data_IF_297602903135
#
_entry.id   IF_297602903135
#
_cell.length_a   1.000
_cell.length_b   1.000
_cell.length_c   1.000
_cell.angle_alpha   90.00
_cell.angle_beta   90.00
_cell.angle_gamma   90.00
#
_symmetry.space_group_name_H-M   'P 1'
#
loop_
_entity.id
_entity.type
_entity.pdbx_description
1 polymer ?
#
# COMPACT_ATOMS: atom_id res chain seq x y z
N UNK A 1 8.11 6.40 -43.12
CA UNK A 1 8.06 6.92 -42.16
C UNK A 1 7.41 5.58 -41.32
N UNK A 2 8.91 4.92 -40.94
CA UNK A 2 9.16 4.21 -39.95
C UNK A 2 8.66 4.41 -38.36
N UNK A 3 7.82 3.68 -37.88
CA UNK A 3 7.43 4.24 -36.31
C UNK A 3 8.96 3.62 -35.77
N UNK A 4 9.57 4.41 -34.76
CA UNK A 4 10.28 4.14 -33.65
C UNK A 4 9.87 3.29 -32.52
N UNK A 5 9.86 1.73 -32.46
CA UNK A 5 9.42 1.19 -31.93
C UNK A 5 10.58 1.33 -30.52
N UNK A 6 9.97 2.22 -29.68
CA UNK A 6 10.64 1.85 -27.94
C UNK A 6 11.00 0.62 -27.31
N UNK A 7 12.32 -0.09 -27.43
CA UNK A 7 12.60 -1.14 -27.20
C UNK A 7 12.79 -1.22 -25.60
N UNK A 8 12.14 -2.40 -24.82
CA UNK A 8 11.69 -2.47 -23.27
C UNK A 8 13.48 -2.15 -23.17
N UNK A 9 13.41 -1.14 -22.06
CA UNK A 9 14.21 -0.20 -21.30
C UNK A 9 15.07 -1.85 -20.52
N UNK A 10 15.89 -2.41 -20.56
CA UNK A 10 16.41 -3.76 -19.60
C UNK A 10 16.54 -3.15 -18.26
N UNK A 11 16.10 -4.29 -17.46
CA UNK A 11 15.71 -3.66 -15.69
C UNK A 11 17.08 -2.98 -14.67
N UNK A 12 18.18 -3.67 -15.64
CA UNK A 12 19.51 -2.72 -14.98
C UNK A 12 19.62 -1.55 -15.13
N UNK A 13 19.04 -0.49 -16.20
CA UNK A 13 19.48 0.10 -16.61
C UNK A 13 18.06 1.35 -15.56
N UNK A 14 17.36 0.61 -15.43
CA UNK A 14 16.05 1.59 -14.50
C UNK A 14 16.40 1.65 -12.95
N UNK A 15 17.22 0.19 -12.65
CA UNK A 15 17.95 0.13 -11.48
C UNK A 15 18.83 0.86 -11.26
N UNK A 16 19.48 1.41 -12.10
CA UNK A 16 20.80 2.22 -11.89
C UNK A 16 20.55 4.13 -12.21
N UNK A 17 19.32 4.13 -12.82
CA UNK A 17 18.72 5.32 -12.56
C UNK A 17 18.04 6.03 -11.45
N UNK A 18 17.54 4.75 -11.18
CA UNK A 18 17.13 4.59 -9.84
C UNK A 18 17.89 4.89 -8.52
N UNK A 19 19.32 3.99 -8.20
CA UNK A 19 19.87 4.49 -7.84
C UNK A 19 20.95 5.98 -7.84
N UNK A 20 20.77 6.15 -8.65
CA UNK A 20 21.22 7.89 -9.26
C UNK A 20 20.56 8.79 -8.50
N UNK A 21 19.12 8.19 -7.98
CA UNK A 21 17.91 9.72 -7.88
C UNK A 21 17.84 8.71 -6.57
N UNK A 22 18.40 8.00 -5.41
CA UNK A 22 18.16 7.27 -4.58
C UNK A 22 16.53 7.05 -3.81
N UNK A 23 15.92 6.29 -5.00
CA UNK A 23 14.82 5.81 -4.62
C UNK A 23 14.96 4.16 -5.14
N UNK A 24 15.05 3.64 -4.61
CA UNK A 24 15.34 2.10 -4.92
C UNK A 24 13.64 1.86 -5.50
N UNK A 25 13.83 1.00 -6.20
CA UNK A 25 12.42 -0.08 -6.77
C UNK A 25 12.15 -0.80 -5.92
N UNK A 26 11.09 -1.31 -5.15
CA UNK A 26 9.97 -1.59 -4.10
C UNK A 26 10.69 -1.29 -2.79
N UNK A 27 10.42 -0.34 -2.41
CA UNK A 27 11.08 0.56 -1.61
C UNK A 27 9.38 1.48 -1.53
N UNK A 28 8.86 1.84 -0.18
CA UNK A 28 7.96 2.59 0.55
C UNK A 28 8.75 3.58 1.24
N UNK A 29 8.40 4.69 1.24
CA UNK A 29 8.70 5.59 2.30
C UNK A 29 7.26 5.92 3.19
N UNK A 30 7.44 5.57 4.39
CA UNK A 30 6.55 5.95 5.22
C UNK A 30 6.54 6.86 5.96
N UNK A 31 5.34 7.86 6.37
CA UNK A 31 4.85 8.64 7.72
C UNK A 31 3.99 8.27 8.18
N UNK A 32 3.79 8.04 9.19
CA UNK A 32 2.61 7.50 9.79
C UNK A 32 2.59 8.58 11.13
N UNK A 33 0.86 9.07 11.42
CA UNK A 33 0.42 9.46 12.69
C UNK A 33 -1.06 9.25 13.05
N UNK A 34 -1.96 9.83 13.95
CA UNK A 34 -3.05 9.75 14.71
C UNK A 34 -4.14 11.44 14.30
N UNK A 35 -5.14 11.04 14.39
CA UNK A 35 -5.82 12.43 14.89
C UNK A 35 -7.29 11.86 15.46
N UNK A 36 -7.68 12.96 16.38
CA UNK A 36 -8.95 12.45 16.93
C UNK A 36 -10.10 12.66 15.77
N UNK A 37 -11.11 12.09 16.19
CA UNK A 37 -12.31 11.88 15.14
C UNK A 37 -12.70 13.79 15.47
N UNK A 38 -12.68 14.05 16.57
CA UNK A 38 -13.21 15.78 16.58
C UNK A 38 -12.67 16.48 15.82
N UNK A 39 -10.96 16.41 15.66
CA UNK A 39 -10.15 17.40 14.53
C UNK A 39 -10.22 16.95 13.17
N UNK A 40 -10.70 15.94 12.64
CA UNK A 40 -10.55 14.71 11.29
C UNK A 40 -11.45 15.90 10.12
N UNK A 41 -12.31 16.85 10.58
CA UNK A 41 -12.68 17.26 9.41
C UNK A 41 -11.70 18.66 9.60
N UNK A 42 -11.46 19.38 9.85
CA UNK A 42 -10.66 20.03 10.03
C UNK A 42 -9.25 19.69 9.49
N UNK A 43 -8.71 19.05 9.67
CA UNK A 43 -7.93 17.96 8.85
C UNK A 43 -7.89 17.59 7.15
N UNK A 44 -8.82 16.86 7.15
CA UNK A 44 -9.40 16.82 5.53
C UNK A 44 -9.83 17.93 4.85
N UNK A 45 -10.11 19.05 5.54
CA UNK A 45 -10.42 20.22 4.90
C UNK A 45 -8.88 21.24 4.35
N UNK A 46 -8.08 20.64 5.28
CA UNK A 46 -6.65 21.23 5.00
C UNK A 46 -6.15 20.61 4.23
N UNK A 47 -6.28 19.38 4.39
CA UNK A 47 -5.85 18.74 3.02
C UNK A 47 -5.64 18.48 1.94
N UNK A 48 -7.32 19.04 1.64
CA UNK A 48 -8.02 19.41 0.55
C UNK A 48 -7.32 20.64 -0.14
N UNK A 49 -6.85 21.46 0.92
CA UNK A 49 -6.17 22.51 0.28
C UNK A 49 -4.96 22.74 -0.16
N UNK A 50 -4.35 21.61 0.66
CA UNK A 50 -2.72 21.18 -0.18
C UNK A 50 -2.60 20.08 -1.31
N UNK A 51 -3.23 19.27 -1.18
CA UNK A 51 -3.32 18.68 -2.49
C UNK A 51 -3.60 18.70 -3.75
N UNK A 52 -3.33 17.92 -4.63
CA UNK A 52 -3.93 18.09 -5.89
C UNK A 52 -4.80 18.21 -6.63
N UNK A 53 -5.91 16.87 -5.58
CA UNK A 53 -7.20 17.11 -5.86
C UNK A 53 -7.88 17.75 -5.70
N UNK A 54 -7.75 18.88 -5.91
CA UNK A 54 -8.91 20.29 -5.75
C UNK A 54 -10.34 19.91 -6.55
N UNK A 55 -10.19 19.83 -7.47
CA UNK A 55 -11.25 19.47 -8.36
C UNK A 55 -12.15 18.32 -8.26
N UNK A 56 -11.68 17.45 -7.92
CA UNK A 56 -12.74 16.14 -7.93
C UNK A 56 -13.05 15.51 -6.81
N UNK A 57 -12.33 16.27 -5.44
CA UNK A 57 -12.93 16.27 -4.10
C UNK A 57 -12.23 14.84 -3.43
N UNK A 58 -12.56 14.63 -2.35
CA UNK A 58 -11.38 13.54 -1.88
C UNK A 58 -12.01 12.32 -2.20
N UNK A 59 -10.93 11.44 -2.88
CA UNK A 59 -11.41 10.01 -3.18
C UNK A 59 -11.45 8.96 -2.54
N UNK A 60 -12.72 8.87 -1.81
CA UNK A 60 -13.04 7.55 -0.58
C UNK A 60 -12.72 6.13 -1.13
N UNK A 61 -12.37 5.60 -0.27
CA UNK A 61 -12.01 4.24 -0.23
C UNK A 61 -12.64 3.25 1.19
N UNK A 62 -13.13 1.81 0.60
CA UNK A 62 -13.52 1.21 1.33
C UNK A 62 -12.86 -0.14 0.98
N UNK A 63 -12.15 -0.73 1.88
CA UNK A 63 -11.20 -1.82 1.53
C UNK A 63 -11.49 -2.82 2.51
N UNK A 64 -11.17 -3.87 2.28
CA UNK A 64 -11.99 -5.37 3.36
C UNK A 64 -9.72 -5.62 2.94
N UNK A 65 -9.14 -5.70 4.22
CA UNK A 65 -7.64 -6.47 3.80
C UNK A 65 -7.64 -7.41 5.45
N UNK A 66 -6.69 -9.13 4.40
CA UNK A 66 -7.09 -10.07 5.23
C UNK A 66 -5.07 -10.43 5.38
N UNK A 67 -4.96 -10.27 6.51
CA UNK A 67 -3.18 -10.64 6.85
C UNK A 67 -3.24 -12.50 7.09
N UNK A 68 -2.53 -12.74 6.27
CA UNK A 68 -1.97 -14.18 6.43
C UNK A 68 -0.01 -13.95 6.74
N UNK A 69 -0.01 -15.36 7.32
CA UNK A 69 1.60 -15.13 8.15
C UNK A 69 1.70 -17.29 7.43
N UNK A 70 3.10 -17.41 6.69
CA UNK A 70 3.43 -18.50 7.15
C UNK A 70 4.83 -18.60 8.02
N UNK A 71 4.81 -20.09 8.70
CA UNK A 71 5.95 -20.04 9.89
C UNK A 71 7.21 -20.64 8.96
N UNK A 72 8.01 -20.29 8.29
CA UNK A 72 9.21 -20.97 8.12
C UNK A 72 10.02 -21.38 9.03
N UNK A 73 11.52 -22.06 8.43
CA UNK A 73 12.61 -22.62 9.33
C UNK A 73 13.29 -21.23 9.55
N UNK A 74 12.89 -19.85 9.42
CA UNK A 74 13.19 -18.74 9.36
C UNK A 74 12.49 -18.12 10.99
N UNK A 75 13.44 -17.59 11.59
CA UNK A 75 13.03 -16.93 12.92
C UNK A 75 11.80 -16.16 12.94
N UNK A 76 11.65 -15.39 11.92
CA UNK A 76 10.48 -14.49 11.51
C UNK A 76 9.50 -15.03 10.16
N UNK A 77 7.90 -14.73 10.80
CA UNK A 77 7.17 -15.65 10.03
C UNK A 77 6.85 -14.30 8.34
N UNK A 78 6.78 -15.02 7.42
CA UNK A 78 6.65 -14.47 5.78
C UNK A 78 5.14 -13.79 6.39
N UNK A 79 4.90 -12.90 6.36
CA UNK A 79 3.70 -12.13 6.07
C UNK A 79 3.31 -11.45 4.94
N UNK A 80 1.31 -11.83 4.47
CA UNK A 80 1.60 -11.50 3.24
C UNK A 80 -0.19 -10.16 3.31
N UNK A 81 -0.23 -9.28 3.07
CA UNK A 81 -1.66 -8.85 3.16
C UNK A 81 -2.51 -9.17 1.35
N UNK A 82 -3.64 -9.47 2.11
CA UNK A 82 -4.91 -9.28 0.37
C UNK A 82 -6.02 -8.45 0.95
N UNK A 83 -5.82 -7.51 -0.23
CA UNK A 83 -6.93 -6.19 0.13
C UNK A 83 -7.80 -6.59 -1.20
N UNK A 84 -8.99 -5.80 -1.09
CA UNK A 84 -10.00 -5.89 -1.98
C UNK A 84 -10.46 -4.66 -1.66
N UNK A 85 -10.81 -4.01 -2.58
CA UNK A 85 -11.71 -2.59 -2.59
C UNK A 85 -13.39 -3.61 -2.35
N UNK A 86 -14.38 -3.07 -1.13
CA UNK A 86 -15.93 -3.32 -1.36
C UNK A 86 -16.60 -2.82 -2.52
N UNK A 87 -16.61 -1.26 -2.85
CA UNK A 87 -17.25 -0.36 -3.44
C UNK A 87 -17.11 -0.29 -4.90
N UNK A 88 -15.76 -1.55 -4.96
CA UNK A 88 -15.88 -1.36 -6.74
C UNK A 88 -15.44 -2.99 -6.96
N UNK A 89 -16.30 -4.30 -7.13
CA UNK A 89 -16.20 -4.88 -7.29
C UNK A 89 -15.40 -5.56 -8.55
N UNK A 90 -15.41 -4.36 -9.37
CA UNK A 90 -14.48 -5.01 -10.73
C UNK A 90 -13.27 -5.04 -10.88
N UNK A 91 -12.57 -4.08 -9.21
CA UNK A 91 -11.22 -4.14 -9.41
C UNK A 91 -11.30 -5.54 -8.68
N UNK A 92 -9.53 -6.35 -9.76
CA UNK A 92 -8.58 -7.10 -8.92
C UNK A 92 -8.41 -7.12 -7.69
N UNK A 93 -8.54 -8.14 -6.79
CA UNK A 93 -7.43 -8.44 -5.77
C UNK A 93 -6.13 -7.94 -5.73
N UNK A 94 -5.49 -7.25 -4.61
CA UNK A 94 -3.75 -7.01 -4.42
C UNK A 94 -4.00 -7.78 -3.35
N UNK A 95 -2.74 -8.60 -3.74
CA UNK A 95 -1.46 -9.00 -3.20
C UNK A 95 -0.36 -8.09 -2.38
N UNK A 96 -0.17 -7.56 -1.54
CA UNK A 96 0.79 -7.42 -0.98
C UNK A 96 1.62 -7.91 0.25
N UNK A 97 2.96 -7.60 -0.20
CA UNK A 97 4.45 -8.03 0.94
C UNK A 97 4.68 -6.53 1.56
N UNK A 98 4.87 -7.02 2.74
CA UNK A 98 5.61 -5.47 3.43
C UNK A 98 6.97 -6.28 4.10
N UNK A 99 8.19 -5.50 4.00
CA UNK A 99 9.10 -5.88 4.60
C UNK A 99 9.38 -5.51 5.72
N UNK A 100 10.23 -5.99 6.82
CA UNK A 100 10.47 -5.15 7.81
C UNK A 100 11.24 -3.87 7.71
N UNK A 101 10.83 -3.12 8.55
CA UNK A 101 11.52 -1.93 8.45
C UNK A 101 12.78 -1.33 8.96
N UNK A 102 13.80 -0.81 8.07
CA UNK A 102 15.47 -1.00 7.89
C UNK A 102 15.30 0.01 9.65
N UNK A 103 15.79 -0.49 10.29
CA UNK A 103 16.21 0.02 11.83
C UNK A 103 17.61 0.03 11.53
N UNK A 104 18.19 0.97 11.18
CA UNK A 104 19.76 1.05 11.68
C UNK A 104 20.33 2.86 11.43
N UNK A 105 19.19 3.83 10.62
CA UNK A 105 19.58 4.63 10.43
C UNK A 105 19.10 5.83 11.27
N UNK A 106 19.28 6.51 12.80
CA UNK A 106 18.68 7.64 13.18
C UNK A 106 18.60 8.76 12.65
N UNK A 107 19.49 9.01 11.23
CA UNK A 107 19.15 10.42 10.57
C UNK A 107 18.40 10.45 9.50
N UNK A 108 17.88 9.41 9.61
CA UNK A 108 16.36 9.22 8.40
C UNK A 108 15.15 9.53 9.01
N UNK A 109 14.35 10.64 8.49
CA UNK A 109 13.12 11.23 9.24
C UNK A 109 12.15 10.65 8.63
N UNK A 110 11.94 9.28 8.19
CA UNK A 110 10.87 8.57 7.43
C UNK A 110 11.28 6.77 7.70
N UNK A 111 10.16 6.33 7.95
CA UNK A 111 10.19 4.63 7.70
C UNK A 111 10.17 4.16 6.37
N UNK A 112 11.25 3.50 6.07
CA UNK A 112 11.77 2.88 5.08
C UNK A 112 11.64 0.97 5.12
N UNK A 113 11.04 0.98 4.19
CA UNK A 113 10.19 -0.51 4.40
C UNK A 113 10.11 -1.19 2.61
N UNK A 114 10.65 -2.21 2.45
CA UNK A 114 10.34 -2.95 1.14
C UNK A 114 8.53 -3.29 0.98
N UNK A 115 8.08 -3.28 0.03
CA UNK A 115 6.91 -3.05 -0.68
C UNK A 115 6.69 -3.49 -1.76
N UNK A 116 5.76 -4.39 -1.68
CA UNK A 116 5.76 -5.11 -3.26
C UNK A 116 4.14 -5.18 -3.40
N UNK A 117 3.54 -4.80 -4.46
CA UNK A 117 2.06 -4.88 -4.73
C UNK A 117 1.93 -5.68 -6.08
N UNK A 118 0.91 -6.34 -6.20
CA UNK A 118 0.27 -7.39 -7.24
C UNK A 118 -0.75 -7.34 -7.35
N UNK A 119 -1.40 -6.96 -8.47
CA UNK A 119 -3.09 -7.52 -8.76
C UNK A 119 -3.22 -9.28 -9.00
N UNK A 120 -4.49 -9.21 -8.24
CA UNK A 120 -4.66 -11.04 -8.54
C UNK A 120 -6.18 -11.19 -8.03
N UNK A 121 -6.20 -12.73 -8.82
CA UNK A 121 -7.77 -12.77 -9.22
C UNK A 121 -7.96 -13.42 -7.71
N UNK A 122 -9.74 -13.62 -7.67
CA UNK A 122 -10.54 -13.59 -6.60
C UNK A 122 -9.84 -15.32 -5.06
N UNK A 123 -9.54 -15.69 -6.48
CA UNK A 123 -8.95 -16.80 -5.65
C UNK A 123 -7.45 -17.41 -5.40
N UNK A 124 -7.06 -15.96 -5.09
CA UNK A 124 -5.68 -15.57 -3.93
C UNK A 124 -6.05 -16.33 -2.50
N UNK A 125 -7.36 -16.12 -2.22
CA UNK A 125 -6.81 -16.82 -0.45
C UNK A 125 -7.12 -18.09 -0.58
N UNK A 126 -7.55 -19.02 -1.60
CA UNK A 126 -7.85 -20.45 -1.34
C UNK A 126 -5.97 -20.86 -2.18
N UNK A 127 -5.25 -20.00 -3.01
CA UNK A 127 -4.02 -20.37 -3.33
C UNK A 127 -3.00 -20.13 -1.84
N UNK A 128 -3.01 -19.17 -1.45
CA UNK A 128 -2.28 -18.70 0.00
C UNK A 128 -2.93 -19.81 0.48
N UNK A 129 -4.05 -20.28 1.00
CA UNK A 129 -4.29 -21.22 2.17
C UNK A 129 -3.67 -22.45 1.65
N UNK A 130 -3.77 -23.50 0.47
CA UNK A 130 -2.90 -24.54 0.01
C UNK A 130 -1.56 -24.44 -0.10
N UNK A 131 -0.79 -23.03 -0.42
CA UNK A 131 0.38 -22.73 0.19
C UNK A 131 0.79 -23.01 1.46
N UNK A 132 -0.16 -23.22 2.29
CA UNK A 132 0.23 -23.21 3.92
C UNK A 132 0.20 -21.99 5.09
N UNK A 133 -0.35 -20.98 3.76
CA UNK A 133 -0.40 -19.56 4.44
C UNK A 133 -1.79 -19.78 5.82
N UNK A 134 -2.06 -19.20 6.54
CA UNK A 134 -3.00 -18.73 7.71
C UNK A 134 -3.34 -17.88 7.76
N UNK A 135 -4.69 -17.25 7.78
CA UNK A 135 -4.91 -15.96 8.10
C UNK A 135 -5.27 -15.75 9.43
N UNK A 136 -4.20 -14.62 9.86
CA UNK A 136 -3.70 -14.29 11.61
C UNK A 136 -5.26 -12.96 12.02
N UNK A 137 -5.91 -12.57 11.08
CA UNK A 137 -6.70 -11.32 11.39
C UNK A 137 -7.30 -10.45 9.91
N UNK A 138 -8.53 -10.26 9.95
CA UNK A 138 -8.93 -9.61 9.18
C UNK A 138 -9.24 -7.88 9.17
N UNK A 139 -9.90 -7.21 8.86
CA UNK A 139 -10.63 -5.94 9.26
C UNK A 139 -10.35 -4.85 7.88
N UNK A 140 -11.33 -4.22 7.87
CA UNK A 140 -12.19 -2.96 7.35
C UNK A 140 -11.11 -1.68 7.55
N UNK A 141 -10.71 -1.11 6.09
CA UNK A 141 -10.22 0.37 6.44
C UNK A 141 -11.31 1.04 5.62
N UNK A 142 -11.90 2.17 6.28
CA UNK A 142 -12.81 3.02 5.33
C UNK A 142 -12.06 4.79 5.59
N UNK A 143 -12.16 5.23 4.69
CA UNK A 143 -11.21 6.88 4.56
C UNK A 143 -11.53 7.34 3.07
N UNK A 144 -10.50 8.20 3.36
CA UNK A 144 -10.17 9.28 2.44
C UNK A 144 -8.46 9.36 1.36
N UNK A 145 -8.71 9.26 0.56
CA UNK A 145 -7.14 9.62 -0.22
C UNK A 145 -7.32 10.87 -0.79
N UNK A 146 -5.90 11.45 -0.62
CA UNK A 146 -5.50 12.52 -1.24
C UNK A 146 -3.65 12.38 -2.16
N UNK A 147 -3.47 12.81 -2.86
CA UNK A 147 -2.14 12.93 -3.65
C UNK A 147 -1.52 14.04 -3.73
N UNK A 148 -0.50 14.50 -3.76
CA UNK A 148 0.48 15.34 -3.68
C UNK A 148 2.07 15.18 -4.15
N UNK A 149 1.58 15.38 -5.58
CA UNK A 149 2.81 14.88 -6.69
C UNK A 149 3.19 13.26 -6.32
N UNK A 150 3.74 12.74 -6.26
CA UNK A 150 4.22 11.23 -6.04
C UNK A 150 3.54 11.31 -4.43
N UNK A 151 3.23 11.63 -3.72
CA UNK A 151 2.77 11.38 -2.52
C UNK A 151 1.64 11.11 -2.16
N UNK A 152 1.01 9.58 -1.79
CA UNK A 152 -0.01 9.15 -1.62
C UNK A 152 -0.20 9.15 0.02
N UNK A 153 -1.55 10.23 0.09
CA UNK A 153 -1.88 10.40 1.51
C UNK A 153 -3.27 9.70 1.92
N UNK A 154 -3.55 9.02 2.96
CA UNK A 154 -4.89 8.32 3.02
C UNK A 154 -4.81 8.71 4.79
N UNK A 155 -6.24 9.00 4.82
CA UNK A 155 -6.82 9.36 6.20
C UNK A 155 -8.04 8.22 6.26
N UNK A 156 -8.25 7.56 7.36
CA UNK A 156 -8.89 6.31 7.34
C UNK A 156 -8.53 5.72 8.70
N UNK A 157 -9.86 5.03 9.23
CA UNK A 157 -10.41 4.42 10.23
C UNK A 157 -10.44 2.76 10.14
N UNK A 158 -10.26 2.20 10.90
CA UNK A 158 -10.36 0.48 11.28
C UNK A 158 -10.96 0.25 11.62
N UNK A 159 -11.81 -0.63 10.96
CA UNK A 159 -13.42 -1.42 11.92
C UNK A 159 -12.59 -3.06 11.83
N UNK A 160 -13.02 -3.81 13.07
CA UNK A 160 -13.07 -5.00 13.30
C UNK A 160 -14.63 -5.78 11.92
N UNK A 161 -14.27 -7.01 11.57
CA UNK A 161 -15.13 -7.05 10.69
C UNK A 161 -16.57 -7.59 11.19
N UNK A 162 -16.47 -8.01 12.75
CA UNK A 162 -17.59 -7.94 13.31
C UNK A 162 -18.43 -7.01 13.48
N UNK A 163 -18.53 -5.80 13.64
CA UNK A 163 -18.60 -4.52 13.89
C UNK A 163 -18.62 -3.72 12.85
N UNK A 164 -19.37 -4.77 11.79
CA UNK A 164 -20.06 -3.91 10.23
C UNK A 164 -21.54 -4.42 10.47
#
# INVERSE_FOLDING_TARGET
MEAIKEAPIPAMDSLTAAMKSNIVPNQEYLLQGSVLDSAVEVLLHRLRGLCDNVDSGPETFHDHEMCFSIRSATPQPLTLRVRRAIDYLDMPYQLRYIGQPELGDKSRPTIVRSSIDVATTPTIVDFLTEMGFRMDFEYILRGYMFRKGRMKITVSKIFKVSDI
#
